data_IF_224685443983
#
_entry.id   IF_224685443983
#
_cell.length_a   1.000
_cell.length_b   1.000
_cell.length_c   1.000
_cell.angle_alpha   90.00
_cell.angle_beta   90.00
_cell.angle_gamma   90.00
#
_symmetry.space_group_name_H-M   'P 1'
#
loop_
_entity.id
_entity.type
_entity.pdbx_description
1 polymer ?
#
# COMPACT_ATOMS: atom_id res chain seq x y z
N UNK A 1 -27.46 -21.18 -12.34
CA UNK A 1 -26.70 -21.99 -11.61
C UNK A 1 -25.48 -21.49 -11.33
N UNK A 2 -25.21 -20.78 -10.21
CA UNK A 2 -23.59 -20.16 -10.06
C UNK A 2 -23.14 -20.86 -9.46
N UNK A 3 -21.77 -21.26 -9.58
CA UNK A 3 -20.88 -22.64 -9.85
C UNK A 3 -20.83 -22.86 -8.13
N UNK A 4 -20.95 -23.83 -7.59
CA UNK A 4 -20.28 -24.06 -6.29
C UNK A 4 -18.96 -24.21 -5.79
N UNK A 5 -17.99 -23.70 -6.80
CA UNK A 5 -16.65 -23.53 -6.45
C UNK A 5 -16.46 -22.04 -6.72
N UNK A 6 -15.37 -21.98 -5.43
CA UNK A 6 -15.18 -20.56 -5.17
C UNK A 6 -13.66 -20.25 -4.75
N UNK A 7 -12.93 -19.45 -5.17
CA UNK A 7 -11.65 -18.84 -5.02
C UNK A 7 -11.37 -18.30 -4.14
N UNK A 8 -11.32 -18.71 -2.80
CA UNK A 8 -11.26 -17.99 -1.87
C UNK A 8 -9.57 -17.04 -1.40
N UNK A 9 -9.68 -16.05 -1.09
CA UNK A 9 -8.61 -15.71 -0.52
C UNK A 9 -8.40 -14.99 0.69
N UNK A 10 -7.62 -15.78 1.59
CA UNK A 10 -7.20 -15.50 3.15
C UNK A 10 -6.13 -14.46 3.26
N UNK A 11 -6.46 -13.00 3.45
CA UNK A 11 -5.22 -11.92 3.44
C UNK A 11 -5.39 -11.40 4.81
N UNK A 12 -3.88 -11.59 5.19
CA UNK A 12 -3.89 -10.94 6.94
C UNK A 12 -2.41 -9.90 6.87
N UNK A 13 -2.85 -8.96 7.25
CA UNK A 13 -2.39 -7.42 7.05
C UNK A 13 -1.07 -7.50 8.15
N UNK A 14 -0.16 -7.55 8.15
CA UNK A 14 1.22 -7.19 9.20
C UNK A 14 1.81 -6.07 9.46
N UNK A 15 1.05 -4.91 8.36
CA UNK A 15 1.54 -3.52 8.36
C UNK A 15 0.36 -3.03 6.96
N UNK A 16 -0.65 -2.41 7.64
CA UNK A 16 -1.24 -1.97 6.54
C UNK A 16 -1.74 0.06 6.26
N UNK A 17 -0.85 0.89 7.13
CA UNK A 17 -1.24 2.05 6.88
C UNK A 17 -0.98 2.75 6.04
N UNK A 18 -0.10 2.60 4.76
CA UNK A 18 -0.81 2.74 3.66
C UNK A 18 -0.81 2.18 2.81
N UNK A 19 -1.21 2.17 1.17
CA UNK A 19 -2.11 1.48 0.59
C UNK A 19 -2.71 0.19 1.40
N UNK A 20 -4.25 0.44 1.32
CA UNK A 20 -4.93 -0.42 1.92
C UNK A 20 -5.66 -1.37 1.29
N UNK A 21 -5.81 -2.49 2.21
CA UNK A 21 -6.70 -3.64 0.94
C UNK A 21 -8.31 -3.11 0.77
N UNK A 22 -8.45 -2.73 -0.05
CA UNK A 22 -10.02 -1.95 -0.39
C UNK A 22 -10.81 -3.07 -1.09
N UNK A 23 -12.26 -2.98 -0.71
CA UNK A 23 -13.14 -3.97 -0.58
C UNK A 23 -14.45 -3.13 -1.40
N UNK A 24 -15.02 -3.39 -2.67
CA UNK A 24 -16.35 -2.29 -3.58
C UNK A 24 -17.49 -3.50 -2.74
N UNK A 25 -18.67 -2.77 -2.54
CA UNK A 25 -19.64 -3.07 -1.73
C UNK A 25 -20.05 -3.35 -3.07
N UNK A 26 -20.88 -4.98 -3.53
CA UNK A 26 -20.90 -5.47 -4.85
C UNK A 26 -22.44 -5.09 -4.98
N UNK A 27 -22.87 -4.52 -4.03
CA UNK A 27 -24.70 -3.61 -3.97
C UNK A 27 -24.53 -2.65 -5.30
N UNK A 28 -23.40 -2.01 -5.02
CA UNK A 28 -23.18 -0.45 -6.07
C UNK A 28 -22.37 -1.20 -7.27
N UNK A 29 -22.42 -2.49 -7.34
CA UNK A 29 -21.94 -2.67 -9.31
C UNK A 29 -22.95 -2.56 -10.11
N UNK A 30 -22.89 -1.83 -11.00
CA UNK A 30 -23.75 -1.94 -12.34
C UNK A 30 -22.64 -2.32 -13.27
N UNK A 31 -22.92 -4.01 -13.52
CA UNK A 31 -21.76 -4.86 -14.33
C UNK A 31 -22.08 -4.44 -15.28
N UNK A 32 -23.12 -3.92 -15.80
CA UNK A 32 -23.48 -3.61 -17.29
C UNK A 32 -22.52 -2.43 -18.01
N UNK A 33 -22.68 -1.15 -16.65
CA UNK A 33 -22.16 0.08 -16.76
C UNK A 33 -20.78 -0.06 -16.26
N UNK A 34 -20.40 -0.39 -15.42
CA UNK A 34 -19.01 -0.48 -15.03
C UNK A 34 -17.85 -1.33 -15.37
N UNK A 35 -18.23 -2.66 -16.48
CA UNK A 35 -17.17 -3.43 -16.69
C UNK A 35 -17.07 -3.16 -17.64
N UNK A 36 -15.70 -2.89 -17.88
CA UNK A 36 -14.89 -3.00 -19.47
C UNK A 36 -14.18 -4.21 -19.63
N UNK A 37 -14.92 -5.04 -20.94
CA UNK A 37 -14.14 -6.28 -21.13
C UNK A 37 -13.04 -5.76 -22.47
N UNK A 38 -12.19 -5.98 -22.21
CA UNK A 38 -11.08 -5.34 -23.70
C UNK A 38 -10.22 -7.01 -23.79
N UNK A 39 -9.60 -6.88 -25.54
CA UNK A 39 -8.93 -8.11 -25.66
C UNK A 39 -7.50 -7.88 -25.25
N UNK A 40 -6.19 -8.09 -24.85
CA UNK A 40 -5.48 -7.86 -25.29
C UNK A 40 -4.67 -9.00 -26.38
N UNK A 41 -3.92 -8.64 -27.44
CA UNK A 41 -3.43 -9.69 -28.53
C UNK A 41 -2.01 -10.36 -27.48
N UNK A 42 -2.22 -11.42 -27.64
CA UNK A 42 -1.50 -12.07 -26.89
C UNK A 42 -0.15 -12.69 -28.27
N UNK A 43 0.66 -12.17 -28.87
CA UNK A 43 1.31 -12.47 -29.85
C UNK A 43 2.55 -12.81 -29.52
N UNK A 44 3.13 -14.43 -29.26
CA UNK A 44 4.38 -14.14 -28.74
C UNK A 44 4.64 -15.39 -27.62
N UNK A 45 5.82 -15.52 -26.90
CA UNK A 45 6.37 -17.07 -26.33
C UNK A 45 5.41 -18.16 -25.73
N UNK A 46 4.25 -17.61 -25.79
CA UNK A 46 3.34 -19.15 -25.34
C UNK A 46 2.74 -19.08 -26.57
N UNK A 47 3.64 -20.20 -26.89
CA UNK A 47 2.36 -21.05 -28.36
C UNK A 47 0.98 -21.29 -27.86
N UNK A 48 0.00 -20.21 -28.29
CA UNK A 48 -1.20 -20.26 -27.84
C UNK A 48 -1.98 -20.69 -29.54
N UNK A 49 -2.83 -21.44 -29.29
CA UNK A 49 -3.99 -21.75 -30.39
C UNK A 49 -4.41 -20.53 -31.44
N UNK A 50 -4.65 -20.61 -32.39
CA UNK A 50 -5.16 -19.91 -33.09
C UNK A 50 -7.01 -19.29 -32.91
N UNK A 51 -7.51 -20.18 -31.80
CA UNK A 51 -8.75 -19.45 -31.20
C UNK A 51 -8.31 -18.89 -29.70
N UNK A 52 -7.27 -19.24 -29.15
CA UNK A 52 -6.62 -17.92 -28.14
C UNK A 52 -5.46 -17.32 -28.27
N UNK A 53 -5.52 -16.69 -29.56
CA UNK A 53 -4.70 -15.21 -29.27
C UNK A 53 -5.05 -13.91 -28.99
N UNK A 54 -6.18 -14.09 -28.36
CA UNK A 54 -6.99 -12.36 -27.68
C UNK A 54 -7.14 -12.89 -25.80
N UNK A 55 -6.66 -12.38 -25.25
CA UNK A 55 -6.56 -12.84 -23.77
C UNK A 55 -7.85 -11.69 -23.16
N UNK A 56 -8.86 -12.28 -22.78
CA UNK A 56 -10.22 -11.40 -22.32
C UNK A 56 -9.67 -10.93 -20.95
N UNK A 57 -9.71 -9.77 -21.19
CA UNK A 57 -9.29 -8.94 -19.98
C UNK A 57 -10.63 -8.26 -19.30
N UNK A 58 -10.69 -8.17 -17.91
CA UNK A 58 -12.05 -7.59 -17.52
C UNK A 58 -11.61 -6.38 -16.47
N UNK A 59 -11.79 -4.96 -16.34
CA UNK A 59 -11.50 -4.10 -14.89
C UNK A 59 -12.84 -3.56 -15.05
N UNK A 60 -13.00 -3.39 -13.51
CA UNK A 60 -14.13 -1.87 -13.46
C UNK A 60 -13.92 -0.69 -13.21
N UNK A 61 -14.13 0.15 -14.38
CA UNK A 61 -14.30 1.69 -14.99
C UNK A 61 -14.88 2.18 -13.15
N UNK A 62 -13.94 3.33 -13.00
CA UNK A 62 -14.74 4.16 -11.58
C UNK A 62 -15.95 4.78 -12.21
N UNK A 63 -16.73 4.64 -11.21
CA UNK A 63 -18.36 5.23 -10.84
C UNK A 63 -18.58 5.62 -9.36
N UNK A 64 -19.33 7.26 -9.60
CA UNK A 64 -19.41 7.63 -8.42
C UNK A 64 -20.29 6.91 -7.51
N UNK A 65 -20.87 6.17 -7.53
CA UNK A 65 -22.02 5.44 -7.39
C UNK A 65 -21.41 4.14 -6.31
N UNK A 66 -20.37 4.12 -6.64
CA UNK A 66 -19.25 2.45 -6.14
C UNK A 66 -18.65 3.35 -4.96
N UNK A 67 -19.03 2.02 -3.99
CA UNK A 67 -18.98 2.19 -2.47
C UNK A 67 -17.60 1.35 -2.20
N UNK A 68 -16.60 1.60 -1.51
CA UNK A 68 -15.44 1.26 -1.53
C UNK A 68 -14.64 1.22 0.18
N UNK A 69 -14.66 0.17 1.06
CA UNK A 69 -14.46 0.01 2.17
C UNK A 69 -13.13 -0.54 2.97
N UNK A 70 -12.28 0.13 3.55
CA UNK A 70 -11.15 -0.38 4.09
C UNK A 70 -11.32 -0.24 5.54
N UNK A 71 -10.25 -0.89 5.85
CA UNK A 71 -9.70 -0.88 7.38
C UNK A 71 -7.83 -0.17 7.69
N UNK A 72 -7.35 0.54 7.78
CA UNK A 72 -6.10 1.09 8.07
C UNK A 72 -5.56 0.18 8.89
N UNK A 73 -5.93 0.20 10.01
CA UNK A 73 -5.67 -0.19 11.00
C UNK A 73 -6.13 -1.92 11.24
N UNK A 74 -5.15 -2.82 11.20
CA UNK A 74 -5.31 -4.14 11.23
C UNK A 74 -3.97 -4.34 11.47
N UNK A 75 -3.68 -5.63 12.33
CA UNK A 75 -2.59 -6.12 13.29
C UNK A 75 -2.96 -7.75 12.29
N UNK A 76 -1.71 -8.62 12.17
CA UNK A 76 -1.82 -9.69 12.56
C UNK A 76 -2.83 -10.94 12.88
N UNK A 77 -3.46 -10.54 14.05
CA UNK A 77 -4.45 -11.19 14.69
C UNK A 77 -6.05 -11.46 13.82
N UNK A 78 -5.69 -10.16 12.93
CA UNK A 78 -7.31 -10.38 12.10
C UNK A 78 -6.55 -10.99 10.08
N UNK A 79 -7.92 -11.36 9.80
CA UNK A 79 -7.41 -11.34 8.48
C UNK A 79 -8.73 -11.17 7.62
N UNK A 80 -8.88 -10.96 6.34
CA UNK A 80 -10.02 -10.92 5.78
C UNK A 80 -9.85 -12.29 4.73
N UNK A 81 -11.50 -12.89 4.65
CA UNK A 81 -11.92 -13.54 4.08
C UNK A 81 -12.42 -13.39 2.79
N UNK A 82 -12.14 -13.92 1.89
CA UNK A 82 -13.68 -12.93 0.60
C UNK A 82 -12.97 -13.79 -0.79
N UNK A 83 -14.08 -14.22 -1.64
CA UNK A 83 -14.58 -14.56 -2.92
C UNK A 83 -13.58 -13.77 -3.90
N UNK A 84 -12.50 -14.47 -4.06
CA UNK A 84 -11.61 -13.33 -5.27
C UNK A 84 -11.77 -12.72 -6.34
N UNK A 85 -12.75 -14.00 -7.20
CA UNK A 85 -13.26 -13.87 -7.97
C UNK A 85 -15.07 -13.15 -8.06
N UNK A 86 -16.03 -12.98 -6.80
CA UNK A 86 -17.19 -12.29 -6.69
C UNK A 86 -16.86 -10.90 -6.14
N UNK A 87 -15.67 -11.24 -5.69
CA UNK A 87 -15.55 -9.05 -4.47
C UNK A 87 -14.33 -8.58 -5.69
N UNK A 88 -14.83 -7.21 -6.11
CA UNK A 88 -14.42 -6.16 -6.58
C UNK A 88 -13.50 -5.55 -5.54
N UNK A 89 -11.66 -6.35 -5.58
CA UNK A 89 -10.77 -5.66 -4.72
C UNK A 89 -9.60 -4.97 -5.04
N UNK A 90 -9.06 -4.40 -4.26
CA UNK A 90 -7.79 -3.86 -5.08
C UNK A 90 -6.71 -2.82 -3.71
N UNK A 91 -5.69 -2.41 -3.96
CA UNK A 91 -4.83 -1.63 -3.15
C UNK A 91 -5.67 0.34 -3.72
N UNK A 92 -6.12 0.84 -2.40
CA UNK A 92 -6.32 2.28 -2.98
C UNK A 92 -5.22 3.53 -2.10
N UNK A 93 -5.03 4.26 -2.73
CA UNK A 93 -4.34 5.23 -2.19
C UNK A 93 -4.99 6.03 -1.14
N UNK A 94 -4.55 6.02 0.03
CA UNK A 94 -5.43 7.32 0.97
C UNK A 94 -4.66 8.89 1.56
N UNK A 95 -5.61 9.41 1.52
CA UNK A 95 -5.15 10.69 2.24
C UNK A 95 -3.58 10.71 3.36
N UNK A 96 -3.56 11.42 2.70
CA UNK A 96 -1.76 11.49 3.73
C UNK A 96 -0.48 10.37 3.31
N UNK A 97 -0.94 9.80 2.36
CA UNK A 97 0.34 8.48 1.42
C UNK A 97 0.93 9.32 0.84
N UNK A 98 1.06 10.75 0.33
CA UNK A 98 1.91 11.33 -0.61
C UNK A 98 2.76 12.13 0.28
N UNK A 99 2.18 12.48 1.64
CA UNK A 99 3.26 13.12 2.97
C UNK A 99 4.28 12.28 3.47
N UNK A 100 3.49 10.70 3.89
CA UNK A 100 4.15 9.77 3.56
C UNK A 100 5.49 9.59 2.95
N UNK A 101 5.13 9.51 1.89
CA UNK A 101 6.31 9.41 0.77
C UNK A 101 7.34 10.62 0.93
N UNK A 102 7.06 11.55 0.75
CA UNK A 102 7.72 12.69 1.10
C UNK A 102 9.00 12.35 2.65
N UNK A 103 8.41 12.15 3.78
CA UNK A 103 8.94 12.17 4.63
C UNK A 103 10.03 10.36 4.61
N UNK A 104 9.22 9.59 3.97
CA UNK A 104 10.19 8.77 3.58
C UNK A 104 11.02 9.06 3.20
N UNK A 105 11.60 9.84 1.70
CA UNK A 105 12.43 9.59 1.03
C UNK A 105 13.31 10.66 1.48
N UNK A 106 12.81 11.16 1.97
CA UNK A 106 14.35 12.71 2.73
C UNK A 106 14.34 11.19 4.36
N UNK A 107 13.95 11.04 4.78
CA UNK A 107 14.46 9.92 5.77
C UNK A 107 15.42 8.87 5.08
N UNK A 108 15.51 8.18 4.30
CA UNK A 108 15.86 7.35 3.57
C UNK A 108 17.74 8.10 3.30
N UNK A 109 17.40 9.26 2.19
CA UNK A 109 18.26 10.10 2.22
C UNK A 109 19.44 10.61 3.26
N UNK A 110 18.61 10.85 4.59
CA UNK A 110 19.60 11.16 5.66
C UNK A 110 20.59 10.18 6.15
N UNK A 111 19.41 8.87 6.47
CA UNK A 111 19.91 7.25 6.79
C UNK A 111 21.22 6.90 5.82
N UNK A 112 21.12 6.97 4.43
CA UNK A 112 22.19 7.01 3.93
C UNK A 112 23.14 7.75 3.81
N UNK A 113 23.30 8.91 4.29
CA UNK A 113 23.94 9.68 4.74
C UNK A 113 24.89 9.70 5.63
N UNK A 114 24.04 8.68 6.92
CA UNK A 114 24.28 8.46 8.03
C UNK A 114 25.56 7.59 7.81
N UNK A 115 25.22 6.93 7.17
CA UNK A 115 25.65 5.35 7.06
C UNK A 115 27.24 5.42 6.25
N UNK A 116 26.95 6.43 5.59
CA UNK A 116 28.24 6.60 4.68
C UNK A 116 29.53 8.04 5.25
N UNK A 117 29.04 8.66 5.97
CA UNK A 117 29.73 9.41 6.79
C UNK A 117 29.41 10.89 6.13
N UNK A 118 28.43 10.72 5.53
CA UNK A 118 28.27 12.13 4.61
C UNK A 118 27.92 13.22 5.38
N UNK A 119 28.48 14.32 6.06
CA UNK A 119 27.72 15.11 7.06
C UNK A 119 27.45 16.39 5.77
N UNK A 120 27.64 16.38 5.04
CA UNK A 120 27.16 17.90 3.93
C UNK A 120 26.15 17.31 3.78
N UNK A 121 25.38 16.15 2.98
CA UNK A 121 24.42 15.85 3.41
C UNK A 121 23.19 16.22 4.37
N UNK A 122 23.75 15.80 5.44
CA UNK A 122 22.44 15.93 7.18
C UNK A 122 23.02 17.67 7.45
N UNK A 123 23.64 18.23 7.00
CA UNK A 123 23.81 19.80 7.36
C UNK A 123 22.79 20.90 5.90
N UNK A 124 23.43 20.11 4.99
CA UNK A 124 22.51 20.47 3.55
C UNK A 124 20.89 20.46 3.57
N UNK A 125 20.35 19.51 4.40
CA UNK A 125 18.78 19.24 4.31
C UNK A 125 17.96 20.10 5.40
N UNK A 126 16.63 20.05 4.78
CA UNK A 126 15.81 21.10 6.04
C UNK A 126 14.42 20.04 6.08
N UNK A 127 14.19 20.38 6.71
CA UNK A 127 12.42 19.89 7.15
C UNK A 127 11.73 20.99 6.24
N UNK A 128 10.99 19.68 4.99
CA UNK A 128 9.59 20.35 4.49
C UNK A 128 8.42 20.26 5.42
N UNK A 129 8.10 21.50 5.30
CA UNK A 129 6.53 21.92 5.85
C UNK A 129 5.46 20.98 5.41
N UNK A 130 4.44 20.20 5.86
CA UNK A 130 3.87 20.41 5.49
C UNK A 130 2.28 19.98 5.72
N UNK A 131 1.40 20.15 5.50
CA UNK A 131 0.11 20.15 6.12
C UNK A 131 -0.39 18.71 6.15
N UNK A 132 -0.88 17.99 7.05
CA UNK A 132 -1.82 16.53 7.55
C UNK A 132 -2.82 16.91 6.95
N UNK A 133 -3.49 16.44 5.90
CA UNK A 133 -4.50 16.17 5.50
C UNK A 133 -5.65 15.80 6.41
N UNK A 134 -6.61 16.65 6.79
CA UNK A 134 -8.04 16.12 8.04
C UNK A 134 -8.62 14.51 7.89
N UNK A 135 -8.40 14.09 6.62
CA UNK A 135 -9.05 12.92 6.53
C UNK A 135 -7.96 11.47 6.70
N UNK A 136 -6.63 12.06 7.45
CA UNK A 136 -5.56 10.93 7.48
C UNK A 136 -6.28 10.43 8.50
N UNK A 137 -5.65 9.36 8.47
CA UNK A 137 -6.17 8.34 9.61
C UNK A 137 -5.45 8.18 10.68
N UNK A 138 -5.52 7.84 12.01
CA UNK A 138 -4.45 8.17 13.22
C UNK A 138 -3.37 7.35 12.92
N UNK A 139 -3.43 5.92 13.10
CA UNK A 139 -2.34 5.45 12.55
C UNK A 139 -1.25 6.33 11.82
N UNK A 140 -1.73 7.00 10.94
CA UNK A 140 -0.41 7.38 10.29
C UNK A 140 -0.06 8.83 10.46
N UNK A 141 -1.02 9.07 11.00
CA UNK A 141 -0.37 10.39 11.62
C UNK A 141 0.44 10.06 12.15
N UNK A 142 0.18 9.34 13.41
CA UNK A 142 1.28 8.43 14.09
C UNK A 142 2.68 8.05 13.98
N UNK A 143 2.54 7.43 12.37
CA UNK A 143 4.09 7.10 11.62
C UNK A 143 4.47 7.84 10.69
N UNK A 144 3.82 9.42 10.68
CA UNK A 144 4.32 10.87 9.62
C UNK A 144 5.07 11.39 10.93
N UNK A 145 4.38 11.58 12.12
CA UNK A 145 5.25 12.45 13.69
C UNK A 145 6.30 11.21 14.32
N UNK A 146 6.26 9.90 13.76
CA UNK A 146 7.60 9.48 13.84
C UNK A 146 8.77 9.57 13.26
N UNK A 147 8.63 10.18 11.83
CA UNK A 147 9.35 10.01 10.69
C UNK A 147 10.08 11.48 10.91
N UNK A 148 9.06 12.38 11.00
CA UNK A 148 8.90 14.07 11.23
C UNK A 148 9.95 13.34 12.39
N UNK A 149 9.85 13.31 13.67
CA UNK A 149 10.76 13.15 14.64
C UNK A 149 12.34 12.58 14.38
N UNK A 150 12.14 11.46 13.08
CA UNK A 150 13.44 11.42 12.99
C UNK A 150 14.60 12.18 12.18
N UNK A 151 14.04 12.80 11.14
CA UNK A 151 14.36 13.71 10.68
C UNK A 151 15.31 15.09 11.00
N UNK A 152 13.97 15.46 12.05
CA UNK A 152 14.17 16.90 13.17
C UNK A 152 15.46 16.23 14.09
N UNK A 153 15.47 14.88 14.50
CA UNK A 153 16.70 14.40 15.07
C UNK A 153 18.01 14.77 14.11
N UNK A 154 17.72 14.31 13.05
CA UNK A 154 18.98 14.06 12.57
C UNK A 154 19.64 15.60 12.04
N UNK A 155 18.77 16.41 11.49
CA UNK A 155 19.10 17.82 11.30
C UNK A 155 19.75 18.59 12.16
N UNK A 156 19.45 18.31 13.86
CA UNK A 156 19.42 19.28 14.80
C UNK A 156 21.25 18.98 15.14
N UNK A 157 21.64 17.60 15.16
CA UNK A 157 22.86 16.84 15.52
C UNK A 157 23.44 17.25 14.86
N UNK A 158 23.74 17.64 13.12
CA UNK A 158 24.31 18.04 12.49
C UNK A 158 25.87 17.41 12.24
N UNK A 159 26.12 16.42 13.05
CA UNK A 159 27.37 15.88 12.95
C UNK A 159 26.85 13.91 13.15
N UNK A 160 27.50 13.42 12.84
CA UNK A 160 27.12 11.62 13.07
C UNK A 160 28.18 11.44 14.58
N UNK A 161 29.17 12.04 14.80
CA UNK A 161 29.19 11.83 16.40
C UNK A 161 28.28 12.28 17.29
N UNK A 162 27.35 13.62 17.05
CA UNK A 162 25.91 13.82 17.65
C UNK A 162 24.85 13.36 17.44
N UNK A 163 24.83 12.52 16.73
CA UNK A 163 23.61 11.63 16.61
C UNK A 163 23.64 10.51 17.75
N UNK A 164 22.35 10.51 17.81
CA UNK A 164 21.64 9.37 18.55
C UNK A 164 22.37 7.91 17.97
N UNK A 165 23.00 7.36 19.20
CA UNK A 165 23.28 5.43 18.41
C UNK A 165 22.29 4.47 17.99
N UNK A 166 21.42 5.31 18.56
CA UNK A 166 20.15 4.29 18.27
C UNK A 166 18.89 5.14 17.18
N UNK A 167 19.60 6.10 16.39
CA UNK A 167 18.48 6.26 15.74
C UNK A 167 18.84 6.06 14.33
N UNK A 168 19.67 5.34 13.53
CA UNK A 168 19.76 4.51 12.54
C UNK A 168 18.63 3.63 12.46
N UNK A 169 18.83 2.87 13.66
CA UNK A 169 17.52 1.85 14.12
C UNK A 169 16.29 2.42 14.04
N UNK A 170 16.11 3.37 14.74
CA UNK A 170 14.51 4.27 14.88
C UNK A 170 13.94 4.81 13.63
N UNK A 171 14.95 5.29 13.06
CA UNK A 171 15.14 5.96 11.55
C UNK A 171 14.54 4.26 10.18
N UNK A 172 14.85 3.49 11.10
CA UNK A 172 14.61 2.33 9.67
C UNK A 172 13.84 1.79 9.99
N UNK A 173 12.89 1.54 11.59
CA UNK A 173 11.69 1.52 12.20
C UNK A 173 10.35 2.29 11.83
N UNK A 174 10.91 3.36 12.05
CA UNK A 174 9.62 4.97 10.89
C UNK A 174 9.75 4.53 9.95
N UNK A 175 10.50 4.60 9.06
CA UNK A 175 10.38 3.82 7.30
C UNK A 175 9.55 2.29 7.49
N UNK A 176 9.69 1.42 8.17
CA UNK A 176 9.03 -0.05 7.66
C UNK A 176 8.01 0.80 8.21
N UNK A 177 7.39 1.14 8.91
CA UNK A 177 5.82 1.61 9.43
C UNK A 177 5.18 1.97 8.93
N UNK A 178 5.67 2.50 7.32
CA UNK A 178 4.36 3.50 5.99
C UNK A 178 4.66 2.10 4.88
N UNK A 179 5.62 1.22 5.00
CA UNK A 179 5.74 -0.29 4.08
C UNK A 179 4.87 -1.76 4.28
N UNK A 180 3.73 -1.47 3.29
CA UNK A 180 2.72 -2.20 3.16
C UNK A 180 3.24 -3.63 3.66
N UNK A 181 2.92 -4.63 4.32
CA UNK A 181 3.30 -5.94 4.23
C UNK A 181 2.08 -7.20 4.32
N UNK A 182 1.65 -8.35 4.06
CA UNK A 182 0.48 -9.16 4.30
C UNK A 182 1.28 -9.99 3.71
N UNK A 183 0.31 -11.39 4.31
CA UNK A 183 0.57 -12.59 3.98
C UNK A 183 -1.39 -12.92 3.40
N UNK A 184 -0.55 -13.26 1.97
CA UNK A 184 -1.95 -13.91 1.12
C UNK A 184 -2.03 -15.78 1.11
N UNK A 185 -3.06 -16.11 1.24
CA UNK A 185 -2.99 -17.81 0.84
C UNK A 185 -4.60 -17.44 -0.03
N UNK A 186 -4.25 -18.44 -1.25
CA UNK A 186 -5.48 -18.66 -1.97
C UNK A 186 -6.00 -20.21 -1.63
N UNK A 187 -7.24 -20.32 -1.46
CA UNK A 187 -7.91 -21.88 -1.29
C UNK A 187 -9.35 -22.03 -2.30
N UNK A 188 -9.06 -23.42 -2.79
CA UNK A 188 -10.48 -23.67 -3.64
C UNK A 188 -11.77 -23.73 -2.45
N UNK A 189 -12.53 -23.68 -2.47
CA UNK A 189 -13.94 -24.27 -1.83
C UNK A 189 -14.92 -24.54 -2.00
N UNK A 190 -15.39 -25.25 -2.10
CA UNK A 190 -16.72 -26.08 -2.47
C UNK A 190 -17.99 -26.42 -1.09
N UNK A 191 -19.14 -25.01 -1.94
CA UNK A 191 -20.15 -24.97 -0.92
C UNK A 191 -20.86 -25.87 -1.62
N UNK A 192 -21.91 -26.89 -0.87
CA UNK A 192 -22.89 -27.82 -1.06
C UNK A 192 -24.27 -27.51 -0.78
#
# INVERSE_FOLDING_TARGET
RRSPVFLLNTWVPLQQLTRPLCFMDRQTLDQKKHQLRYGLPVEGFLDRDEDRKVNDIWMYLHHDNQQWYYTSDMDASRAYVFDTLGIAHGACVTPGEALAEQYYLQLLKLLEAAKKGDAETLQKETVAAFDVPEATSASLCEALADMKACIEEALASKTLETLNAGWQTKAAAAMDRVVRKSIEMRAVALVF
#
